data_IF_624800604909
#
_entry.id   IF_624800604909
#
_cell.length_a   1.000
_cell.length_b   1.000
_cell.length_c   1.000
_cell.angle_alpha   90.00
_cell.angle_beta   90.00
_cell.angle_gamma   90.00
#
_symmetry.space_group_name_H-M   'P 1'
#
loop_
_entity.id
_entity.type
_entity.pdbx_description
1 polymer ?
#
# COMPACT_ATOMS: atom_id res chain seq x y z
N UNK A 1 0.34 8.73 11.40
CA UNK A 1 -1.34 8.04 11.78
C UNK A 1 -1.62 7.98 10.86
N UNK A 2 -1.81 9.56 10.49
CA UNK A 2 -3.06 9.91 8.77
C UNK A 2 -2.57 9.32 7.66
N UNK A 3 -0.82 9.05 7.58
CA UNK A 3 -0.86 8.41 5.95
C UNK A 3 -1.31 7.12 6.31
N UNK A 4 -1.14 6.33 7.37
CA UNK A 4 -2.04 4.91 7.49
C UNK A 4 -2.80 4.23 7.29
N UNK A 5 -4.13 5.54 7.85
CA UNK A 5 -5.03 5.44 7.67
C UNK A 5 -5.76 5.72 6.60
N UNK A 6 -5.16 6.69 5.91
CA UNK A 6 -5.68 7.46 4.57
C UNK A 6 -5.35 6.11 3.43
N UNK A 7 -3.80 5.08 3.57
CA UNK A 7 -3.36 4.26 2.68
C UNK A 7 -4.07 3.24 3.00
N UNK A 8 -4.74 2.79 4.70
CA UNK A 8 -5.36 1.65 4.85
C UNK A 8 -6.73 1.60 4.28
N UNK A 9 -7.35 2.85 4.06
CA UNK A 9 -8.71 3.68 3.71
C UNK A 9 -8.91 2.84 1.84
N UNK A 10 -7.66 3.12 1.22
CA UNK A 10 -7.79 3.55 -0.08
C UNK A 10 -7.40 1.92 -0.52
N UNK A 11 -6.80 0.73 0.25
CA UNK A 11 -7.00 -0.51 -0.07
C UNK A 11 -8.60 -1.13 0.36
N UNK A 12 -9.18 -0.81 2.30
CA UNK A 12 -10.76 -0.76 2.06
C UNK A 12 -11.39 -1.11 0.70
N UNK A 13 -11.32 0.21 0.60
CA UNK A 13 -12.16 0.74 -0.63
C UNK A 13 -11.80 0.33 -1.79
N UNK A 14 -10.35 -0.23 -2.53
CA UNK A 14 -10.18 -1.28 -3.59
C UNK A 14 -11.12 -2.62 -3.98
N UNK A 15 -10.70 -3.01 -2.26
CA UNK A 15 -11.35 -4.03 -1.95
C UNK A 15 -13.03 -4.69 -2.41
N UNK A 16 -13.56 -3.09 -1.65
CA UNK A 16 -14.76 -3.45 -1.86
C UNK A 16 -15.18 -2.80 -3.18
N UNK A 17 -14.93 -1.87 -3.88
CA UNK A 17 -15.51 -1.71 -5.80
C UNK A 17 -15.19 -3.14 -6.08
N UNK A 18 -14.45 -3.63 -6.06
CA UNK A 18 -14.03 -5.24 -6.77
C UNK A 18 -15.69 -6.44 -6.77
N UNK A 19 -16.72 -5.91 -5.59
CA UNK A 19 -17.58 -6.41 -5.64
C UNK A 19 -17.27 -7.89 -5.26
N UNK A 20 -16.24 -8.25 -5.03
CA UNK A 20 -16.20 -9.65 -4.68
C UNK A 20 -15.77 -9.75 -3.00
N UNK A 21 -17.30 -10.40 -2.62
CA UNK A 21 -17.35 -10.46 -0.95
C UNK A 21 -16.11 -11.41 -0.17
N UNK A 22 -15.13 -11.93 -1.09
CA UNK A 22 -14.03 -12.83 -0.26
C UNK A 22 -12.95 -11.68 -0.40
N UNK A 23 -13.18 -11.07 -0.59
CA UNK A 23 -11.42 -9.78 -0.76
C UNK A 23 -12.06 -8.90 -0.01
N UNK A 24 -13.43 -8.28 0.23
CA UNK A 24 -13.91 -7.37 1.25
C UNK A 24 -13.65 -8.56 2.86
N UNK A 25 -14.05 -9.57 2.69
CA UNK A 25 -14.42 -10.14 3.79
C UNK A 25 -12.50 -10.31 4.77
N UNK A 26 -11.61 -10.79 3.89
CA UNK A 26 -10.18 -10.91 3.75
C UNK A 26 -9.24 -9.54 4.31
N UNK A 27 -10.31 -8.56 3.74
CA UNK A 27 -9.59 -7.40 4.39
C UNK A 27 -9.99 -7.03 5.64
N UNK A 28 -11.49 -7.27 5.61
CA UNK A 28 -12.21 -6.59 6.88
C UNK A 28 -11.15 -7.41 8.64
N UNK A 29 -10.56 -8.67 7.85
CA UNK A 29 -10.11 -9.84 8.90
C UNK A 29 -9.31 -9.54 9.12
N UNK A 30 -7.89 -9.08 8.16
CA UNK A 30 -6.77 -8.67 7.87
C UNK A 30 -6.43 -7.24 8.30
N UNK A 31 -7.39 -6.52 8.65
CA UNK A 31 -7.19 -5.14 8.76
C UNK A 31 -6.53 -4.26 9.65
N UNK A 32 -6.86 -5.13 10.77
CA UNK A 32 -5.75 -4.50 12.51
C UNK A 32 -4.41 -5.11 12.16
N UNK A 33 -3.81 -6.38 11.84
CA UNK A 33 -3.08 -6.33 11.68
C UNK A 33 -2.41 -5.59 10.32
N UNK A 34 -2.81 -5.04 9.57
CA UNK A 34 -1.97 -4.18 8.34
C UNK A 34 -1.72 -3.08 9.05
N UNK A 35 -3.13 -2.53 9.98
CA UNK A 35 -2.60 -1.24 10.25
C UNK A 35 -1.70 -0.99 11.07
N UNK A 36 -1.54 -1.81 11.96
CA UNK A 36 -0.16 -2.46 13.21
C UNK A 36 1.09 -1.99 12.09
N UNK A 37 0.77 -3.15 11.28
CA UNK A 37 2.35 -3.20 10.30
C UNK A 37 2.59 -1.55 9.71
N UNK A 38 1.82 -1.02 9.03
CA UNK A 38 1.64 0.15 8.50
C UNK A 38 2.08 1.29 9.29
N UNK A 39 1.64 1.23 10.77
CA UNK A 39 2.17 2.25 11.70
C UNK A 39 3.72 1.91 12.01
N UNK A 40 3.98 0.62 12.34
CA UNK A 40 5.62 0.53 12.74
C UNK A 40 6.39 1.10 11.48
N UNK A 41 5.86 0.31 10.21
CA UNK A 41 6.82 0.52 8.88
C UNK A 41 6.90 2.34 8.94
N UNK A 42 6.07 3.31 8.77
CA UNK A 42 5.75 4.15 8.91
C UNK A 42 6.50 5.12 9.95
N UNK A 43 6.72 4.27 11.09
CA UNK A 43 7.49 5.34 12.09
C UNK A 43 8.72 4.88 11.98
N UNK A 44 9.38 3.66 11.79
CA UNK A 44 11.41 3.56 11.16
C UNK A 44 11.30 3.98 10.07
N UNK A 45 10.65 3.82 9.11
CA UNK A 45 11.23 4.33 7.48
C UNK A 45 10.34 5.05 6.65
N UNK A 46 10.07 6.22 7.11
CA UNK A 46 8.86 6.50 6.28
C UNK A 46 9.31 7.66 5.55
N UNK A 47 10.90 8.05 5.93
CA UNK A 47 10.99 9.09 4.41
C UNK A 47 11.70 8.00 3.40
N UNK A 48 11.96 6.59 3.40
CA UNK A 48 12.59 5.58 2.48
C UNK A 48 11.20 5.26 1.85
N UNK A 49 10.13 4.76 2.43
CA UNK A 49 8.84 4.87 2.06
C UNK A 49 8.53 5.76 1.12
N UNK A 50 8.27 7.05 1.73
CA UNK A 50 7.49 7.76 0.85
C UNK A 50 8.65 7.93 -0.54
N UNK A 51 9.71 7.86 -0.12
CA UNK A 51 10.89 8.35 -1.46
C UNK A 51 10.11 7.07 -2.70
N UNK A 52 10.51 5.83 -2.15
CA UNK A 52 9.97 4.40 -2.73
C UNK A 52 8.32 4.67 -3.16
N UNK A 53 7.82 5.27 -3.01
CA UNK A 53 6.02 5.46 -3.25
C UNK A 53 6.55 6.21 -4.55
N UNK A 54 7.09 6.99 -4.62
CA UNK A 54 7.36 8.63 -5.55
C UNK A 54 7.56 7.55 -7.03
N UNK A 55 7.11 7.70 -7.39
CA UNK A 55 7.29 7.64 -9.09
C UNK A 55 8.40 9.20 -9.51
N UNK A 56 8.19 9.81 -9.70
CA UNK A 56 8.36 11.12 -10.38
C UNK A 56 7.47 12.12 -8.85
N UNK A 57 7.79 13.82 -9.73
CA UNK A 57 7.99 14.78 -8.89
C UNK A 57 6.43 14.83 -8.14
N UNK A 58 5.27 14.16 -9.50
CA UNK A 58 3.75 14.76 -9.20
C UNK A 58 2.84 13.54 -8.79
N UNK A 59 3.49 12.48 -8.75
CA UNK A 59 2.80 11.28 -8.82
C UNK A 59 3.37 9.81 -8.22
N UNK A 60 2.22 9.58 -7.08
CA UNK A 60 2.54 8.53 -6.22
C UNK A 60 1.99 7.11 -6.77
N UNK A 61 2.55 6.30 -6.23
CA UNK A 61 1.91 4.67 -6.76
C UNK A 61 0.87 4.68 -6.68
N UNK A 62 0.02 5.35 -4.94
CA UNK A 62 -1.07 5.13 -4.84
C UNK A 62 -2.55 5.81 -6.23
N UNK A 63 -1.70 7.38 -6.85
CA UNK A 63 -2.35 7.87 -7.90
C UNK A 63 -2.70 6.97 -9.31
N UNK A 64 -1.29 6.23 -9.34
CA UNK A 64 -0.99 5.07 -10.46
C UNK A 64 -1.98 4.29 -10.42
N UNK A 65 -1.91 3.55 -9.42
CA UNK A 65 -3.08 2.18 -9.08
C UNK A 65 -4.53 2.91 -9.55
N UNK A 66 -4.74 4.08 -9.23
CA UNK A 66 -6.34 4.83 -9.13
C UNK A 66 -6.64 4.89 -10.72
N UNK A 67 -5.70 5.48 -11.13
CA UNK A 67 -5.48 5.49 -12.28
C UNK A 67 -6.02 4.48 -13.58
N UNK A 68 -4.84 3.24 -12.97
CA UNK A 68 -5.33 2.18 -13.74
C UNK A 68 -6.56 1.16 -13.59
N UNK A 69 -7.29 1.80 -12.46
CA UNK A 69 -8.47 1.20 -11.76
C UNK A 69 -9.37 1.75 -13.10
N UNK A 70 -9.62 3.02 -12.71
CA UNK A 70 -10.32 4.16 -13.33
C UNK A 70 -10.48 3.67 -15.13
N UNK A 71 -9.22 3.48 -15.77
CA UNK A 71 -9.06 3.12 -17.15
C UNK A 71 -9.77 2.07 -17.54
N UNK A 72 -9.76 1.20 -16.36
CA UNK A 72 -9.59 -0.64 -16.59
C UNK A 72 -8.68 -1.36 -16.81
N UNK A 73 -7.40 -0.55 -16.67
CA UNK A 73 -6.01 -1.14 -17.43
C UNK A 73 -5.62 -2.42 -16.63
N UNK A 74 -5.83 -3.92 -16.68
CA UNK A 74 -6.14 -4.66 -15.89
C UNK A 74 -4.25 -4.78 -15.85
N UNK A 75 -3.52 -4.53 -16.71
CA UNK A 75 -1.79 -5.08 -17.36
C UNK A 75 -0.96 -3.91 -15.99
N UNK A 76 -1.89 -2.69 -16.16
CA UNK A 76 -1.03 -1.66 -15.52
C UNK A 76 -1.75 -1.66 -14.03
N UNK A 77 -2.62 -1.89 -13.59
CA UNK A 77 -3.12 -2.19 -11.82
C UNK A 77 -2.14 -3.19 -11.27
N UNK A 78 -1.68 -4.29 -12.32
CA UNK A 78 -1.02 -5.26 -11.69
C UNK A 78 0.45 -5.10 -11.76
N UNK A 79 0.79 -3.84 -12.43
CA UNK A 79 2.04 -3.67 -12.34
C UNK A 79 2.60 -2.82 -10.99
N UNK A 80 1.84 -1.90 -11.21
CA UNK A 80 1.27 -1.17 -9.90
C UNK A 80 1.46 -1.68 -8.73
N UNK A 81 0.68 -2.43 -8.41
CA UNK A 81 0.66 -3.27 -7.21
C UNK A 81 1.80 -3.94 -6.92
N UNK A 82 2.46 -4.44 -8.25
CA UNK A 82 3.65 -5.27 -8.10
C UNK A 82 4.93 -3.90 -7.43
N UNK A 83 5.22 -3.28 -7.83
CA UNK A 83 5.74 -2.25 -8.08
C UNK A 83 5.45 -1.68 -6.26
N UNK A 84 4.44 -1.46 -5.52
CA UNK A 84 4.00 -0.90 -4.20
C UNK A 84 4.49 -1.82 -3.01
N UNK A 85 4.10 -3.26 -3.70
CA UNK A 85 4.72 -4.43 -2.79
C UNK A 85 6.47 -4.32 -2.67
N UNK A 86 6.84 -4.20 -3.71
CA UNK A 86 8.18 -4.19 -4.21
C UNK A 86 8.99 -3.20 -3.22
N UNK A 87 8.54 -1.71 -2.88
CA UNK A 87 8.78 -0.40 -2.27
C UNK A 87 8.95 -1.07 -0.77
N UNK A 88 8.20 -1.99 -0.16
CA UNK A 88 8.20 -2.50 1.41
C UNK A 88 9.59 -3.28 1.57
N UNK A 89 9.56 -4.03 0.21
CA UNK A 89 11.16 -5.04 0.19
C UNK A 89 12.37 -4.24 -0.16
N UNK A 90 12.05 -3.00 -0.55
CA UNK A 90 13.39 -2.09 -0.77
C UNK A 90 13.89 -1.44 0.54
N UNK A 91 13.11 -1.75 1.16
CA UNK A 91 13.18 -0.98 2.97
C UNK A 91 14.58 -1.55 3.18
N UNK A 92 15.28 -1.34 3.91
CA UNK A 92 16.16 -2.14 4.80
C UNK A 92 15.64 -2.43 6.25
N UNK A 93 15.68 -4.02 6.25
CA UNK A 93 14.80 -4.48 6.73
C UNK A 93 15.81 -5.04 7.90
N UNK A 94 16.91 -5.16 8.04
CA UNK A 94 17.87 -5.30 8.89
C UNK A 94 17.35 -4.50 10.24
N UNK A 95 16.71 -5.82 11.07
CA UNK A 95 16.26 -4.89 12.18
C UNK A 95 17.45 -5.08 12.93
N UNK A 96 17.16 -3.48 13.46
CA UNK A 96 18.11 -3.82 15.07
C UNK A 96 17.53 -4.81 15.55
N UNK A 97 18.44 -5.76 16.29
CA UNK A 97 18.72 -6.98 16.97
C UNK A 97 17.88 -6.16 18.25
N UNK A 98 16.60 -7.15 18.45
CA UNK A 98 15.84 -6.96 19.79
C UNK A 98 16.86 -8.12 20.38
N UNK A 99 17.19 -7.32 21.38
CA UNK A 99 18.02 -7.37 22.15
C UNK A 99 17.31 -7.73 23.49
#
# INVERSE_FOLDING_TARGET
>A
KRVAAADLAFHEHVCRISHNPLYAYAFAVAREPIHQYMLFCLSKWMPELVRNFRLDRHRDIHYCIYESIKNRDFTACQSDYAAMIESYTRVNWSMPEVG
#
